data_IF_457948708459
#
_entry.id   IF_457948708459
#
_cell.length_a   1.000
_cell.length_b   1.000
_cell.length_c   1.000
_cell.angle_alpha   90.00
_cell.angle_beta   90.00
_cell.angle_gamma   90.00
#
_symmetry.space_group_name_H-M   'P 1'
#
loop_
_entity.id
_entity.type
_entity.pdbx_description
1 polymer ?
#
# COMPACT_ATOMS: atom_id res chain seq x y z
N UNK A 1 -13.76 -1.28 -23.16
CA UNK A 1 -13.06 -0.36 -22.07
C UNK A 1 -14.12 0.51 -21.08
N UNK A 2 -15.23 0.94 -21.89
CA UNK A 2 -15.90 1.46 -21.11
C UNK A 2 -16.43 0.43 -19.38
N UNK A 3 -16.62 -0.80 -20.00
CA UNK A 3 -17.37 -1.81 -19.04
C UNK A 3 -16.03 -2.05 -17.89
N UNK A 4 -15.32 -2.06 -17.99
CA UNK A 4 -14.44 -2.34 -17.20
C UNK A 4 -14.06 -1.46 -16.40
N UNK A 5 -14.28 0.07 -16.80
CA UNK A 5 -13.78 0.95 -16.02
C UNK A 5 -15.37 1.32 -15.28
N UNK A 6 -16.39 0.95 -15.42
CA UNK A 6 -17.46 0.52 -14.89
C UNK A 6 -17.07 -0.02 -13.99
N UNK A 7 -16.90 -1.57 -13.74
CA UNK A 7 -16.61 -2.60 -12.68
C UNK A 7 -15.43 -1.89 -11.80
N UNK A 8 -14.23 -1.03 -11.96
CA UNK A 8 -13.28 -0.81 -11.34
C UNK A 8 -13.50 0.42 -10.65
N UNK A 9 -14.89 1.46 -10.99
CA UNK A 9 -15.60 2.23 -10.04
C UNK A 9 -16.41 1.24 -8.86
N UNK A 10 -16.76 0.23 -9.28
CA UNK A 10 -17.18 -0.72 -7.99
C UNK A 10 -16.30 -0.62 -6.86
N UNK A 11 -16.17 -0.09 -5.83
CA UNK A 11 -15.17 -0.54 -4.33
C UNK A 11 -15.31 -1.77 -4.43
N UNK A 12 -16.13 -2.70 -4.40
CA UNK A 12 -16.63 -4.60 -4.16
C UNK A 12 -15.56 -4.86 -5.15
N UNK A 13 -15.59 -4.26 -6.39
CA UNK A 13 -14.63 -5.38 -7.45
C UNK A 13 -12.97 -5.35 -7.33
N UNK A 14 -12.89 -6.19 -7.24
CA UNK A 14 -11.41 -6.69 -7.28
C UNK A 14 -10.90 -7.20 -8.78
N UNK A 15 -10.05 -6.49 -9.75
CA UNK A 15 -9.84 -6.57 -10.75
C UNK A 15 -8.80 -8.48 -10.98
N UNK A 16 -8.44 -8.78 -12.15
CA UNK A 16 -7.27 -9.50 -12.27
C UNK A 16 -6.22 -8.76 -13.14
N UNK A 17 -4.88 -9.24 -13.35
CA UNK A 17 -3.75 -8.37 -14.08
C UNK A 17 -4.83 -8.61 -15.67
N UNK A 18 -4.79 -10.19 -15.81
CA UNK A 18 -5.69 -9.97 -17.11
C UNK A 18 -6.05 -9.13 -17.73
N UNK A 19 -7.32 -8.81 -16.69
CA UNK A 19 -8.72 -7.55 -16.73
C UNK A 19 -7.66 -6.36 -17.21
N UNK A 20 -6.60 -5.89 -16.34
CA UNK A 20 -5.96 -4.41 -16.06
C UNK A 20 -4.94 -4.84 -17.34
N UNK A 21 -4.44 -5.24 -18.04
CA UNK A 21 -3.95 -5.89 -19.25
C UNK A 21 -4.44 -5.19 -20.73
N UNK A 22 -6.10 -5.92 -20.80
CA UNK A 22 -6.39 -5.50 -21.92
C UNK A 22 -7.41 -3.89 -21.68
N UNK A 23 -7.02 -2.87 -20.46
CA UNK A 23 -7.50 -1.73 -20.55
C UNK A 23 -6.32 -1.07 -20.46
N UNK A 24 -5.27 -1.21 -19.40
CA UNK A 24 -4.05 -0.58 -19.26
C UNK A 24 -2.83 -1.35 -20.05
N UNK A 25 -2.36 -1.18 -21.14
CA UNK A 25 -1.75 -2.43 -22.02
C UNK A 25 -0.11 -1.96 -20.81
N UNK A 26 0.15 -3.19 -20.75
CA UNK A 26 1.56 -3.47 -19.58
C UNK A 26 2.66 -2.41 -20.44
N UNK A 27 2.89 -1.70 -20.13
CA UNK A 27 3.94 -1.22 -20.35
C UNK A 27 5.22 -2.18 -19.99
N UNK A 28 5.98 -3.02 -20.81
CA UNK A 28 7.10 -3.75 -20.20
C UNK A 28 7.77 -2.46 -19.64
N UNK A 29 8.92 -2.76 -18.54
CA UNK A 29 9.43 -1.46 -17.97
C UNK A 29 10.57 -1.36 -19.09
N UNK A 30 10.72 -2.03 -20.05
CA UNK A 30 11.55 -1.78 -21.25
C UNK A 30 10.97 -0.86 -22.02
N UNK A 31 9.60 -0.65 -22.16
CA UNK A 31 8.92 0.29 -22.60
C UNK A 31 9.06 1.72 -22.42
N UNK A 32 10.12 2.23 -21.39
CA UNK A 32 9.78 3.51 -20.72
C UNK A 32 10.42 4.54 -21.53
N UNK A 33 11.17 4.01 -22.84
CA UNK A 33 11.37 4.54 -24.05
C UNK A 33 10.08 4.98 -24.96
N UNK A 34 8.94 4.10 -24.57
CA UNK A 34 7.92 4.91 -25.37
C UNK A 34 7.56 6.03 -26.10
N UNK A 35 7.67 6.85 -27.13
CA UNK A 35 7.48 8.45 -27.46
C UNK A 35 6.08 8.97 -26.57
N UNK A 36 6.86 10.44 -26.13
CA UNK A 36 6.10 11.06 -25.53
C UNK A 36 4.11 10.79 -25.62
N UNK A 37 3.94 10.76 -26.81
CA UNK A 37 2.00 10.85 -27.38
C UNK A 37 1.82 8.75 -26.38
N UNK A 38 2.20 8.40 -26.31
CA UNK A 38 2.08 6.93 -25.62
C UNK A 38 2.29 7.04 -23.86
N UNK A 39 3.12 8.02 -23.52
CA UNK A 39 3.14 8.16 -22.39
C UNK A 39 1.87 9.08 -21.83
N UNK A 40 1.49 10.10 -22.89
CA UNK A 40 0.73 11.09 -22.61
C UNK A 40 -1.00 10.30 -22.53
N UNK A 41 -0.91 9.62 -23.64
CA UNK A 41 -2.40 8.89 -23.71
C UNK A 41 -2.26 8.08 -22.60
N UNK A 42 -1.37 7.30 -21.72
CA UNK A 42 -1.67 6.77 -20.81
C UNK A 42 -1.98 7.02 -19.34
N UNK A 43 -1.43 8.68 -19.64
CA UNK A 43 -1.37 9.33 -18.07
C UNK A 43 -3.12 9.92 -18.73
N UNK A 44 -3.50 9.83 -19.66
CA UNK A 44 -5.23 10.95 -19.74
C UNK A 44 -5.83 9.58 -19.56
N UNK A 45 -5.44 8.65 -19.59
CA UNK A 45 -6.36 6.87 -19.28
C UNK A 45 -6.39 6.62 -17.91
N UNK A 46 -5.44 7.23 -17.36
CA UNK A 46 -4.98 6.96 -15.96
C UNK A 46 -5.64 8.05 -14.94
N UNK A 47 -5.34 9.02 -15.42
CA UNK A 47 -6.41 10.39 -14.88
C UNK A 47 -8.10 10.61 -14.82
N UNK A 48 -8.51 9.68 -16.40
CA UNK A 48 -9.97 9.46 -16.57
C UNK A 48 -10.60 8.35 -15.57
N UNK A 49 -9.29 7.63 -15.04
CA UNK A 49 -9.64 6.56 -13.79
C UNK A 49 -9.65 6.99 -12.25
N UNK A 50 -8.20 7.70 -12.53
CA UNK A 50 -8.32 8.45 -10.63
C UNK A 50 -9.05 9.87 -10.56
N UNK A 51 -9.41 10.45 -11.63
CA UNK A 51 -10.57 11.23 -11.56
C UNK A 51 -11.99 11.62 -11.14
N UNK A 52 -12.42 9.99 -10.48
CA UNK A 52 -13.64 10.10 -10.02
C UNK A 52 -13.21 10.49 -8.70
N UNK A 53 -13.72 11.89 -8.69
CA UNK A 53 -13.01 12.41 -6.82
C UNK A 53 -13.72 11.57 -5.64
N UNK A 54 -14.93 10.83 -6.02
CA UNK A 54 -15.29 10.10 -5.22
C UNK A 54 -14.27 8.99 -4.07
N UNK A 55 -13.26 8.93 -4.79
CA UNK A 55 -12.34 7.87 -4.19
C UNK A 55 -11.01 8.09 -4.48
N UNK A 56 -10.20 8.09 -3.68
CA UNK A 56 -8.42 8.23 -3.48
C UNK A 56 -8.04 7.17 -4.18
N UNK A 57 -8.10 6.76 -5.39
CA UNK A 57 -7.03 5.95 -5.46
C UNK A 57 -5.78 5.95 -5.95
N UNK A 58 -4.71 5.48 -5.19
CA UNK A 58 -3.39 5.55 -5.74
C UNK A 58 -2.76 4.37 -6.25
N UNK A 59 -3.67 3.40 -6.38
CA UNK A 59 -2.97 1.79 -6.45
C UNK A 59 -4.41 1.40 -7.05
N UNK A 60 -4.25 0.59 -8.33
CA UNK A 60 -5.37 -0.79 -8.34
C UNK A 60 -4.69 -2.11 -7.88
N UNK A 61 -5.54 -2.41 -7.02
CA UNK A 61 -4.93 -3.45 -6.03
C UNK A 61 -5.84 -5.12 -7.14
N UNK A 62 -4.90 -5.89 -7.31
CA UNK A 62 -5.14 -7.06 -8.29
C UNK A 62 -5.72 -8.41 -6.99
N UNK A 63 -6.54 -9.34 -7.81
CA UNK A 63 -7.12 -10.64 -7.24
C UNK A 63 -5.23 -11.15 -6.96
N UNK A 64 -4.56 -11.30 -7.82
CA UNK A 64 -3.10 -11.66 -7.54
C UNK A 64 -2.30 -10.92 -6.75
N UNK A 65 -2.65 -9.55 -6.56
CA UNK A 65 -2.09 -9.32 -5.69
C UNK A 65 -2.38 -9.34 -3.89
N UNK A 66 -3.69 -9.42 -4.41
CA UNK A 66 -3.95 -9.50 -2.53
C UNK A 66 -4.11 -11.03 -2.46
N UNK A 67 -4.01 -12.06 -2.90
CA UNK A 67 -3.18 -13.57 -3.07
C UNK A 67 -2.21 -13.93 -2.04
N UNK A 68 -1.16 -13.24 -3.53
CA UNK A 68 0.21 -13.24 -2.67
C UNK A 68 0.84 -12.64 -1.41
N UNK A 69 0.31 -11.22 -1.19
CA UNK A 69 0.29 -10.30 0.50
C UNK A 69 -0.52 -11.14 1.21
N UNK A 70 -1.96 -11.61 1.15
CA UNK A 70 -2.07 -12.28 1.95
C UNK A 70 -1.53 -13.65 2.12
N UNK A 71 -0.90 -14.48 1.26
CA UNK A 71 -0.34 -16.30 1.96
C UNK A 71 0.80 -15.43 2.21
N UNK A 72 1.70 -14.41 1.83
CA UNK A 72 3.25 -13.90 2.70
C UNK A 72 2.65 -13.86 4.22
N UNK A 73 1.59 -12.86 4.71
CA UNK A 73 0.91 -12.35 6.03
C UNK A 73 0.50 -13.40 6.42
N UNK A 74 0.01 -14.31 5.72
CA UNK A 74 -0.51 -16.05 6.75
C UNK A 74 0.90 -16.39 7.10
N UNK A 75 1.84 -16.60 6.58
CA UNK A 75 3.01 -17.41 6.82
C UNK A 75 3.71 -16.62 7.96
N UNK A 76 3.71 -14.92 7.73
CA UNK A 76 4.59 -14.16 8.78
C UNK A 76 3.35 -14.58 10.11
N UNK A 77 2.07 -14.42 10.35
CA UNK A 77 1.48 -14.12 11.27
C UNK A 77 1.49 -15.75 12.22
N UNK A 78 1.49 -17.14 11.21
CA UNK A 78 1.73 -18.22 11.92
C UNK A 78 3.31 -18.32 12.74
N UNK A 79 4.26 -17.68 11.84
CA UNK A 79 5.44 -17.36 12.33
C UNK A 79 6.11 -17.43 14.13
N UNK A 80 5.08 -15.72 13.86
CA UNK A 80 4.84 -15.28 14.99
C UNK A 80 3.76 -15.72 16.37
N UNK A 81 3.65 -16.73 16.03
CA UNK A 81 2.51 -17.68 17.15
C UNK A 81 0.95 -17.20 17.04
N UNK A 82 1.04 -16.15 16.39
CA UNK A 82 -0.59 -15.74 15.91
C UNK A 82 -0.62 -14.47 15.25
N UNK A 83 -1.67 -13.56 14.43
CA UNK A 83 -1.51 -12.88 13.51
C UNK A 83 -2.24 -12.06 14.28
N UNK A 84 -2.11 -10.78 15.10
CA UNK A 84 -2.44 -9.48 15.12
C UNK A 84 -2.06 -8.05 13.90
N UNK A 85 -2.83 -8.05 13.01
CA UNK A 85 -2.47 -7.20 11.88
C UNK A 85 -2.92 -5.91 12.00
N UNK A 86 -2.54 -4.64 11.45
CA UNK A 86 -3.05 -3.41 11.96
C UNK A 86 -2.69 -2.74 10.76
N UNK A 87 -3.36 -2.13 9.85
CA UNK A 87 -3.26 -1.35 8.99
C UNK A 87 -3.62 0.27 8.97
N UNK A 88 -2.63 1.20 9.26
CA UNK A 88 -2.43 2.60 9.13
C UNK A 88 -2.55 3.37 7.80
N UNK A 89 -3.38 4.09 8.07
CA UNK A 89 -4.47 5.21 6.76
C UNK A 89 -4.73 4.23 5.78
N UNK A 90 -5.64 3.83 6.28
CA UNK A 90 -6.56 2.57 5.71
C UNK A 90 -7.43 3.08 4.49
N UNK A 91 -7.54 4.28 4.43
CA UNK A 91 -8.34 5.20 3.85
C UNK A 91 -9.75 5.03 3.41
N UNK A 92 -10.19 4.14 2.58
CA UNK A 92 -11.63 3.43 2.13
C UNK A 92 -11.28 1.81 2.38
N UNK A 93 -10.67 1.72 3.28
CA UNK A 93 -10.45 0.11 3.70
C UNK A 93 -10.46 -0.95 2.82
N UNK A 94 -9.96 -0.66 1.28
CA UNK A 94 -10.27 -1.45 0.72
C UNK A 94 -8.92 -2.47 0.80
N UNK A 95 -8.06 -2.43 0.93
CA UNK A 95 -7.19 -3.34 0.85
C UNK A 95 -7.28 -4.20 2.53
N UNK A 96 -7.84 -3.73 3.50
CA UNK A 96 -8.03 -4.08 4.76
C UNK A 96 -9.41 -5.50 4.19
N UNK A 97 -10.38 -4.84 3.57
CA UNK A 97 -11.54 -6.11 2.89
C UNK A 97 -11.20 -6.87 2.27
N UNK A 98 -10.52 -6.86 1.59
CA UNK A 98 -10.05 -7.96 0.10
C UNK A 98 -8.95 -9.30 0.87
N UNK A 99 -7.90 -8.75 2.11
CA UNK A 99 -7.15 -9.28 2.88
C UNK A 99 -7.87 -10.14 4.06
N UNK A 100 -8.80 -9.39 4.39
CA UNK A 100 -9.73 -10.48 4.94
C UNK A 100 -10.76 -11.31 4.64
N UNK A 101 -11.55 -11.31 3.08
CA UNK A 101 -11.99 -11.97 2.61
C UNK A 101 -10.53 -13.26 2.35
N UNK A 102 -9.95 -13.15 2.09
CA UNK A 102 -9.17 -13.88 1.45
C UNK A 102 -8.43 -14.88 2.91
N UNK A 103 -8.22 -14.20 3.98
CA UNK A 103 -8.10 -14.92 5.07
C UNK A 103 -8.79 -15.71 5.26
N UNK A 104 -10.32 -15.26 5.32
CA UNK A 104 -11.51 -16.46 5.73
C UNK A 104 -11.06 -17.39 4.77
N UNK A 105 -11.11 -17.03 3.20
CA UNK A 105 -11.46 -18.27 2.72
C UNK A 105 -9.88 -19.24 2.78
N UNK A 106 -9.01 -18.96 2.90
CA UNK A 106 -7.71 -19.70 3.18
C UNK A 106 -8.00 -20.37 4.35
N UNK A 107 -9.51 -20.80 5.32
CA UNK A 107 -9.49 -21.10 6.56
C UNK A 107 -8.43 -20.40 7.71
N UNK A 108 -8.10 -19.09 7.56
CA UNK A 108 -7.39 -18.38 8.58
C UNK A 108 -8.25 -17.47 9.95
N UNK A 109 -8.88 -18.05 10.64
CA UNK A 109 -10.25 -17.41 11.11
C UNK A 109 -9.75 -16.91 12.29
N UNK A 110 -8.10 -16.90 12.84
CA UNK A 110 -7.96 -16.27 13.99
C UNK A 110 -6.79 -15.49 13.82
N UNK A 111 -6.48 -14.63 12.36
CA UNK A 111 -5.71 -13.86 11.83
C UNK A 111 -7.12 -12.58 12.43
N UNK A 112 -6.18 -11.72 13.39
CA UNK A 112 -7.07 -10.21 13.75
C UNK A 112 -6.40 -9.19 12.95
N UNK A 113 -7.61 -8.77 11.83
CA UNK A 113 -7.13 -7.73 11.30
C UNK A 113 -7.93 -5.97 11.28
N UNK A 114 -7.13 -5.13 12.10
CA UNK A 114 -7.76 -3.95 12.48
C UNK A 114 -7.13 -3.12 10.95
N UNK A 115 -8.82 -1.98 10.88
CA UNK A 115 -7.87 -1.32 9.32
C UNK A 115 -8.08 -0.02 10.22
N UNK A 116 -7.71 1.21 10.43
CA UNK A 116 -7.48 2.65 10.97
C UNK A 116 -7.36 4.03 10.22
N UNK A 117 -7.72 4.65 10.19
CA UNK A 117 -7.19 6.10 9.72
C UNK A 117 -7.61 7.35 10.26
N UNK A 118 -6.90 8.42 10.32
CA UNK A 118 -6.99 9.50 11.40
C UNK A 118 -7.96 10.78 10.30
N UNK A 119 -8.50 10.26 9.48
CA UNK A 119 -9.18 11.04 8.38
C UNK A 119 -8.85 12.41 8.14
N UNK A 120 -7.60 12.42 8.19
CA UNK A 120 -6.89 13.78 8.00
C UNK A 120 -7.07 14.18 6.38
N UNK A 121 -6.53 13.54 5.64
CA UNK A 121 -6.77 13.54 4.18
C UNK A 121 -7.97 13.03 3.15
N UNK A 122 -8.84 12.94 4.18
CA UNK A 122 -10.75 12.56 3.71
C UNK A 122 -11.37 14.12 3.87
N UNK A 123 -10.87 15.27 4.07
CA UNK A 123 -11.56 16.29 4.92
C UNK A 123 -11.95 16.81 3.72
N UNK A 124 -10.96 16.93 2.22
CA UNK A 124 -11.37 17.58 0.84
C UNK A 124 -12.14 16.28 0.11
N UNK A 125 -12.39 15.47 0.81
CA UNK A 125 -13.17 14.31 -0.10
C UNK A 125 -14.83 14.42 0.30
N UNK A 126 -14.65 14.72 2.07
CA UNK A 126 -16.50 15.11 2.42
C UNK A 126 -17.02 15.78 1.82
N UNK A 127 -15.91 17.30 1.57
CA UNK A 127 -16.04 18.34 1.28
C UNK A 127 -16.71 18.52 0.05
N UNK A 128 -15.86 17.55 -1.27
CA UNK A 128 -16.78 17.00 -2.74
C UNK A 128 -17.74 16.35 -2.64
N UNK A 129 -18.31 15.92 -1.82
CA UNK A 129 -19.61 14.77 -2.03
C UNK A 129 -18.94 13.12 -1.75
N UNK A 130 -17.52 12.99 -1.56
CA UNK A 130 -17.19 11.64 -1.43
C UNK A 130 -17.70 10.84 -0.38
N UNK A 131 -18.37 10.01 -0.61
CA UNK A 131 -18.40 8.77 0.77
C UNK A 131 -17.24 8.08 1.26
N UNK A 132 -16.60 8.38 2.38
CA UNK A 132 -15.66 7.41 3.14
C UNK A 132 -16.40 6.96 4.82
N UNK A 133 -15.98 6.00 4.97
CA UNK A 133 -15.39 4.76 4.30
C UNK A 133 -16.30 3.71 3.83
N UNK A 134 -15.55 2.95 2.82
CA UNK A 134 -16.52 2.43 2.11
C UNK A 134 -16.71 1.01 3.21
N UNK A 135 -15.45 0.58 3.59
CA UNK A 135 -15.67 -0.63 4.35
C UNK A 135 -15.25 -0.15 6.03
N UNK A 136 -15.21 -0.76 6.94
CA UNK A 136 -15.37 -0.61 8.06
C UNK A 136 -13.89 -0.65 8.67
N UNK A 137 -13.60 0.76 9.04
CA UNK A 137 -12.57 1.67 9.34
C UNK A 137 -12.58 2.53 10.48
N UNK A 138 -11.79 2.24 11.61
CA UNK A 138 -11.81 2.85 12.31
C UNK A 138 -11.07 4.23 12.72
N UNK A 139 -11.95 5.63 13.18
CA UNK A 139 -11.55 6.84 13.04
C UNK A 139 -10.31 7.03 14.61
N UNK A 140 -9.03 6.78 14.19
CA UNK A 140 -7.94 6.56 15.54
C UNK A 140 -6.59 7.20 15.14
N UNK A 141 -5.69 8.23 15.35
CA UNK A 141 -4.85 8.33 15.15
C UNK A 141 -3.60 6.82 15.29
N UNK A 142 -2.35 7.29 14.37
CA UNK A 142 -1.72 6.15 14.82
C UNK A 142 -0.63 5.86 16.12
N UNK A 143 -0.81 6.81 16.79
CA UNK A 143 0.05 6.34 18.45
C UNK A 143 -0.83 5.53 19.03
N UNK A 144 -2.41 6.18 19.25
CA UNK A 144 -3.86 5.50 20.17
C UNK A 144 -3.79 4.18 19.09
N UNK A 145 -3.64 4.39 17.89
CA UNK A 145 -3.65 2.35 16.91
C UNK A 145 -2.67 1.68 17.45
N UNK A 146 -1.60 1.91 17.86
CA UNK A 146 -0.60 1.54 17.99
C UNK A 146 -0.70 0.83 19.54
N UNK A 147 -0.82 2.03 20.42
CA UNK A 147 -0.90 1.61 21.96
C UNK A 147 -2.23 0.75 22.19
N UNK A 148 -3.37 0.99 21.47
CA UNK A 148 -5.00 0.10 21.58
C UNK A 148 -4.82 -1.59 21.00
N UNK A 149 -4.32 -1.46 19.60
CA UNK A 149 -4.18 -2.94 19.37
C UNK A 149 -2.83 -3.84 19.28
N UNK A 150 -1.60 -3.11 19.89
CA UNK A 150 -0.72 -3.75 20.47
C UNK A 150 0.43 -4.74 19.21
N UNK A 151 0.23 -4.13 17.85
CA UNK A 151 0.05 -5.49 17.01
C UNK A 151 1.28 -6.19 16.64
N UNK A 152 1.46 -7.10 15.71
CA UNK A 152 2.98 -7.74 15.77
C UNK A 152 2.77 -7.54 14.04
N UNK A 153 2.10 -7.29 13.39
CA UNK A 153 2.25 -6.87 12.03
C UNK A 153 2.10 -5.59 12.03
N UNK A 154 2.38 -5.01 11.26
CA UNK A 154 1.54 -3.33 10.53
C UNK A 154 1.63 -3.03 9.21
N UNK A 155 0.98 -2.70 8.50
CA UNK A 155 0.52 -2.08 7.09
C UNK A 155 0.36 -1.14 6.84
N UNK A 156 1.11 -0.08 6.00
CA UNK A 156 0.78 1.25 5.68
C UNK A 156 0.91 0.83 3.90
N UNK A 157 -0.50 1.64 3.76
CA UNK A 157 -0.48 1.65 2.01
C UNK A 157 -0.34 3.15 1.75
N UNK A 158 0.74 3.81 0.94
CA UNK A 158 0.52 5.23 0.22
C UNK A 158 0.64 6.13 1.87
N UNK A 159 1.55 5.65 2.56
CA UNK A 159 1.82 6.71 3.40
C UNK A 159 1.57 8.29 2.98
N UNK A 160 1.23 9.31 3.45
CA UNK A 160 1.23 10.75 3.31
C UNK A 160 2.68 10.99 2.82
N UNK A 161 2.90 12.43 1.57
CA UNK A 161 3.93 12.78 1.16
C UNK A 161 4.33 13.43 2.66
N UNK A 162 5.69 13.71 2.88
CA UNK A 162 6.34 14.29 3.61
C UNK A 162 6.01 14.16 5.25
N UNK A 163 5.57 12.62 5.60
CA UNK A 163 4.99 12.13 6.82
C UNK A 163 5.93 10.86 7.07
N UNK A 164 5.74 10.66 8.18
CA UNK A 164 6.95 9.63 8.52
C UNK A 164 6.42 8.74 9.71
N UNK A 165 5.53 7.76 9.63
CA UNK A 165 4.90 7.22 10.83
C UNK A 165 5.85 5.40 11.61
N UNK A 166 6.65 5.75 10.59
CA UNK A 166 7.74 4.26 10.61
C UNK A 166 8.78 4.14 11.97
N UNK A 167 8.56 5.71 12.29
CA UNK A 167 9.94 5.70 14.13
C UNK A 167 8.43 5.40 14.89
N UNK A 168 7.15 5.49 15.41
CA UNK A 168 6.36 4.78 15.73
C UNK A 168 6.23 3.64 15.93
N UNK A 169 6.16 3.27 14.78
CA UNK A 169 5.95 1.50 14.35
C UNK A 169 7.13 1.06 14.77
N UNK A 170 8.35 1.67 14.81
CA UNK A 170 9.56 0.44 15.32
C UNK A 170 9.53 0.73 16.75
N UNK A 171 9.19 1.96 17.47
CA UNK A 171 9.25 1.60 19.19
C UNK A 171 8.02 1.37 19.42
N UNK A 172 7.22 0.61 18.96
CA UNK A 172 6.09 -0.31 19.58
C UNK A 172 7.02 -1.57 19.40
N UNK A 173 7.22 -2.26 20.74
CA UNK A 173 7.67 -3.13 21.17
C UNK A 173 6.98 -4.43 20.59
N UNK A 174 5.51 -4.48 20.64
CA UNK A 174 4.88 -5.68 19.56
C UNK A 174 4.90 -6.14 18.43
N UNK A 175 5.25 -4.85 18.02
CA UNK A 175 5.66 -4.87 16.20
C UNK A 175 6.70 -5.87 16.02
N UNK A 176 6.62 -6.92 15.25
CA UNK A 176 7.72 -8.00 14.73
C UNK A 176 8.41 -6.95 13.16
N UNK A 177 7.39 -6.90 12.65
CA UNK A 177 7.56 -6.47 11.02
C UNK A 177 6.55 -5.35 11.09
N UNK A 178 7.06 -4.66 9.99
CA UNK A 178 5.96 -3.67 9.18
C UNK A 178 6.09 -3.56 7.59
N UNK A 179 5.04 -3.53 6.94
CA UNK A 179 4.94 -4.01 5.22
C UNK A 179 4.58 -2.12 4.72
N UNK A 180 5.66 -1.74 3.94
CA UNK A 180 5.35 -0.85 3.24
C UNK A 180 4.76 -1.03 2.49
N UNK A 181 3.98 -0.51 1.42
CA UNK A 181 3.21 -0.64 0.11
C UNK A 181 3.34 1.25 -0.37
N UNK A 182 3.94 1.17 -1.99
CA UNK A 182 3.87 2.57 -2.36
C UNK A 182 5.65 2.72 -3.27
N UNK A 183 5.64 4.43 -2.97
CA UNK A 183 7.03 4.92 -4.31
C UNK A 183 8.32 4.73 -3.23
N UNK A 184 9.56 4.16 -2.89
CA UNK A 184 10.20 4.15 -2.41
C UNK A 184 11.12 5.72 -3.08
N UNK A 185 10.91 6.05 -4.55
CA UNK A 185 11.98 6.82 -5.00
C UNK A 185 11.84 8.02 -5.49
N UNK A 186 10.30 8.21 -5.57
CA UNK A 186 9.86 9.44 -5.75
C UNK A 186 9.50 10.52 -5.00
N UNK A 187 9.47 10.47 -3.73
CA UNK A 187 9.15 11.57 -2.82
C UNK A 187 7.48 11.65 -2.91
N UNK A 188 7.05 10.79 -3.56
CA UNK A 188 5.36 10.91 -3.20
C UNK A 188 4.84 9.98 -2.47
N UNK A 189 5.53 9.18 -1.67
CA UNK A 189 4.98 8.58 -0.21
C UNK A 189 6.31 8.51 0.62
N UNK A 190 5.58 8.66 1.87
CA UNK A 190 6.54 9.35 2.98
C UNK A 190 7.49 10.17 2.80
N UNK A 191 8.50 9.73 3.84
CA UNK A 191 10.11 10.37 3.67
C UNK A 191 11.19 9.18 2.91
N UNK A 192 11.88 9.78 1.90
CA UNK A 192 12.74 9.15 1.19
C UNK A 192 14.01 8.28 2.35
N UNK A 193 14.28 8.86 3.33
CA UNK A 193 15.48 8.48 4.25
C UNK A 193 14.77 7.65 5.52
N UNK A 194 13.42 8.49 5.81
CA UNK A 194 12.93 8.27 7.39
C UNK A 194 12.32 7.01 6.86
N UNK A 195 11.54 6.97 6.31
CA UNK A 195 10.41 5.98 5.82
C UNK A 195 11.13 4.87 5.08
N UNK A 196 11.89 4.99 4.25
CA UNK A 196 12.06 4.13 2.80
C UNK A 196 14.12 3.48 3.48
N UNK A 197 14.71 4.51 4.31
CA UNK A 197 16.45 4.47 4.22
C UNK A 197 16.98 4.72 2.68
N UNK A 198 16.07 5.05 1.54
CA UNK A 198 16.85 5.69 0.68
C UNK A 198 17.41 6.56 0.13
N UNK A 199 18.01 7.12 0.06
CA UNK A 199 18.74 8.31 -0.17
C UNK A 199 20.22 8.24 -0.51
N UNK A 200 20.60 8.88 -1.37
CA UNK A 200 22.10 8.71 -2.40
C UNK A 200 23.01 9.59 -0.91
N UNK A 201 22.45 10.44 -1.00
CA UNK A 201 23.26 11.49 0.26
C UNK A 201 23.50 10.57 1.56
N UNK A 202 22.80 10.57 1.94
CA UNK A 202 23.00 9.66 3.78
C UNK A 202 23.63 8.08 3.08
N UNK A 203 23.80 7.69 2.44
CA UNK A 203 24.09 6.24 1.62
C UNK A 203 25.55 6.45 1.49
N UNK A 204 25.47 7.48 0.64
CA UNK A 204 27.00 7.47 0.20
C UNK A 204 27.67 8.11 1.42
N UNK A 205 27.33 8.32 2.07
CA UNK A 205 27.90 8.95 3.83
C UNK A 205 28.21 7.67 4.43
N UNK A 206 28.17 6.34 4.05
CA UNK A 206 28.03 5.00 4.91
C UNK A 206 26.41 5.46 6.05
N UNK A 207 26.10 6.30 6.27
CA UNK A 207 24.87 5.92 6.99
C UNK A 207 23.94 4.55 7.16
N UNK A 208 23.68 4.20 8.46
CA UNK A 208 22.72 3.17 8.54
C UNK A 208 21.51 3.52 8.24
N UNK A 209 20.72 2.79 7.56
CA UNK A 209 19.26 3.29 7.69
C UNK A 209 18.32 3.46 9.18
N UNK A 210 17.19 4.29 8.94
CA UNK A 210 17.10 4.13 10.39
C UNK A 210 16.19 3.29 10.55
N UNK A 211 15.46 2.31 9.85
CA UNK A 211 15.03 1.01 10.26
C UNK A 211 16.16 0.02 11.18
N UNK A 212 17.79 0.49 10.77
CA UNK A 212 18.74 -0.37 10.52
C UNK A 212 19.14 -0.23 11.67
N UNK A 213 18.73 1.18 12.15
CA UNK A 213 19.69 1.89 13.85
C UNK A 213 18.36 1.13 14.84
N UNK A 214 17.13 0.68 14.24
CA UNK A 214 15.72 0.47 15.05
C UNK A 214 15.86 -0.80 15.12
N UNK A 215 17.23 -1.72 14.53
CA UNK A 215 17.00 -3.15 15.00
C UNK A 215 16.42 -4.37 13.72
N UNK A 216 15.93 -2.87 12.51
CA UNK A 216 15.25 -4.25 11.60
C UNK A 216 15.85 -4.12 10.13
N UNK A 217 15.54 -5.22 9.63
CA UNK A 217 15.81 -5.56 8.07
C UNK A 217 15.23 -4.99 7.00
N UNK A 218 15.30 -4.53 6.32
CA UNK A 218 14.56 -4.40 4.89
C UNK A 218 14.63 -5.90 4.15
N UNK A 219 13.31 -6.28 3.22
CA UNK A 219 13.10 -7.13 2.63
C UNK A 219 12.57 -6.60 1.66
N UNK A 220 12.35 -6.30 0.56
CA UNK A 220 11.78 -6.30 -0.61
C UNK A 220 10.56 -7.72 -1.22
N UNK A 221 9.52 -7.53 -1.17
CA UNK A 221 8.59 -8.60 -1.88
C UNK A 221 8.35 -8.60 -3.22
N UNK A 222 9.17 -9.13 -4.00
CA UNK A 222 9.68 -8.84 -5.08
C UNK A 222 8.47 -9.57 -5.98
N UNK A 223 8.40 -10.69 -5.21
CA UNK A 223 7.18 -11.26 -6.38
C UNK A 223 5.55 -10.93 -5.97
N UNK A 224 4.99 -10.07 -4.38
CA UNK A 224 4.24 -9.78 -5.07
C UNK A 224 4.26 -8.62 -5.46
N UNK A 225 5.44 -7.39 -5.24
CA UNK A 225 5.31 -6.74 -6.15
C UNK A 225 5.07 -6.79 -7.82
N UNK A 226 5.34 -7.81 -8.22
CA UNK A 226 5.27 -7.68 -9.71
C UNK A 226 3.65 -8.06 -9.81
N UNK A 227 2.71 -8.14 -8.94
CA UNK A 227 1.58 -7.88 -9.08
C UNK A 227 0.89 -6.95 -8.62
N UNK A 228 1.77 -5.91 -8.35
CA UNK A 228 1.32 -4.62 -8.17
C UNK A 228 0.98 -3.94 -9.46
N UNK A 229 -0.40 -2.65 -9.24
CA UNK A 229 -0.62 -2.33 -10.56
C UNK A 229 -1.15 -0.97 -10.02
N UNK A 230 0.40 -0.26 -9.58
CA UNK A 230 0.37 1.49 -9.59
C UNK A 230 0.89 2.08 -10.53
N UNK A 231 -0.27 2.92 -10.90
CA UNK A 231 0.22 4.14 -12.07
C UNK A 231 0.25 5.29 -11.24
N UNK A 232 1.22 5.76 -11.25
CA UNK A 232 1.76 7.00 -10.65
C UNK A 232 1.93 7.69 -12.58
N UNK A 233 1.04 8.49 -12.72
CA UNK A 233 1.34 9.01 -14.25
C UNK A 233 2.81 9.96 -14.65
N UNK A 234 3.24 10.34 -13.41
CA UNK A 234 4.94 10.68 -13.80
C UNK A 234 6.27 10.19 -13.22
N UNK A 235 5.77 8.88 -12.63
CA UNK A 235 6.89 7.36 -11.59
C UNK A 235 7.82 6.63 -13.00
N UNK A 236 8.92 6.42 -13.27
CA UNK A 236 9.46 5.73 -13.97
C UNK A 236 9.54 4.30 -13.20
N UNK A 237 9.32 4.25 -11.94
CA UNK A 237 9.49 3.04 -11.14
C UNK A 237 7.74 2.39 -10.56
N UNK A 238 7.67 1.11 -10.97
CA UNK A 238 6.46 0.86 -10.36
C UNK A 238 6.17 0.90 -8.36
N UNK A 239 4.98 0.85 -7.97
CA UNK A 239 4.97 0.79 -6.84
C UNK A 239 5.65 -0.73 -6.27
N UNK A 240 5.81 -0.59 -5.33
CA UNK A 240 6.49 -1.69 -4.54
C UNK A 240 6.12 -1.94 -2.83
N UNK A 241 6.12 -3.22 -2.50
CA UNK A 241 5.80 -3.83 -1.52
C UNK A 241 6.76 -4.14 -1.12
N UNK A 242 7.45 -3.94 0.36
CA UNK A 242 8.60 -3.82 0.71
C UNK A 242 8.37 -4.18 2.49
N UNK A 243 9.08 -5.84 2.92
CA UNK A 243 8.61 -5.97 4.88
C UNK A 243 10.12 -5.64 5.37
N UNK A 244 9.90 -5.13 6.39
CA UNK A 244 10.84 -4.43 7.60
C UNK A 244 10.78 -5.69 8.43
N UNK A 245 11.67 -6.33 8.91
CA UNK A 245 11.40 -7.42 9.95
C UNK A 245 12.60 -7.45 11.36
N UNK A 246 12.26 -7.22 12.46
CA UNK A 246 13.19 -6.71 13.74
C UNK A 246 13.66 -8.09 14.04
N UNK A 247 15.25 -7.77 13.94
CA UNK A 247 15.90 -8.95 14.03
C UNK A 247 16.27 -9.53 15.48
#
# INVERSE_FOLDING_TARGET
MEELRQKLNNPKYLPSLAELGSVFPIVDTKVIFATGAEKDRQNERWERYVGDERFVKREIITREYVKKLGEYLIGRCAGYGGGSLLELGAGDGRLAHFLREHFLAAGQKRIEYQAVDDRSGARGLEESGGELPIFPVEEIDVAAALEKYSPRIVIVAWMPIGTDWTKQIRDTESVKEYVLIGHPYDEVCGRRWETWGIDKKHLHAGEAAPYEKDGFAMHELKDVSQDERSFIARSDHPSQTISFIRK
#
